data_IF_102558067101
#
_entry.id   IF_102558067101
#
_cell.length_a   1.000
_cell.length_b   1.000
_cell.length_c   1.000
_cell.angle_alpha   90.00
_cell.angle_beta   90.00
_cell.angle_gamma   90.00
#
_symmetry.space_group_name_H-M   'P 1'
#
loop_
_entity.id
_entity.type
_entity.pdbx_description
1 polymer ?
#
# COMPACT_ATOMS: atom_id res chain seq x y z
N UNK A 1 10.64 -50.68 -31.79
CA UNK A 1 12.05 -49.04 -30.76
C UNK A 1 11.13 -48.12 -31.60
N UNK A 2 10.16 -47.05 -30.90
CA UNK A 2 9.40 -46.46 -31.33
C UNK A 2 9.05 -45.25 -30.44
N UNK A 3 9.87 -44.54 -30.18
CA UNK A 3 10.20 -43.60 -29.06
C UNK A 3 8.97 -42.51 -29.13
N UNK A 4 8.13 -42.34 -28.02
CA UNK A 4 7.02 -41.52 -27.65
C UNK A 4 7.75 -40.55 -26.67
N UNK A 5 8.67 -39.26 -28.10
CA UNK A 5 8.64 -38.39 -27.41
C UNK A 5 7.54 -37.25 -26.48
N UNK A 6 7.21 -37.47 -25.21
CA UNK A 6 6.58 -36.58 -24.09
C UNK A 6 7.11 -35.31 -24.67
N UNK A 7 6.62 -34.50 -25.41
CA UNK A 7 6.72 -33.42 -25.39
C UNK A 7 5.72 -32.36 -24.08
N UNK A 8 6.63 -32.59 -23.26
CA UNK A 8 6.17 -31.50 -22.12
C UNK A 8 6.28 -30.20 -21.99
N UNK A 9 5.57 -29.73 -23.09
CA UNK A 9 5.39 -28.24 -23.29
C UNK A 9 4.84 -28.06 -21.61
N UNK A 10 5.63 -27.63 -21.09
CA UNK A 10 5.29 -26.65 -19.71
C UNK A 10 4.72 -25.29 -20.47
N UNK A 11 3.82 -24.87 -20.35
CA UNK A 11 3.22 -23.91 -21.01
C UNK A 11 3.72 -22.56 -19.91
N UNK A 12 5.14 -22.19 -20.10
CA UNK A 12 5.68 -21.27 -19.24
C UNK A 12 4.89 -19.87 -20.02
N UNK A 13 3.71 -19.39 -19.34
CA UNK A 13 3.02 -18.08 -19.72
C UNK A 13 4.20 -17.25 -19.89
N UNK A 14 4.09 -16.44 -21.15
CA UNK A 14 5.64 -15.74 -21.40
C UNK A 14 5.34 -14.08 -20.35
N UNK A 15 6.16 -14.23 -19.82
CA UNK A 15 7.15 -12.99 -18.78
C UNK A 15 6.22 -11.58 -19.82
N UNK A 16 5.61 -10.76 -18.29
CA UNK A 16 5.73 -9.40 -19.07
C UNK A 16 6.26 -8.05 -18.62
N UNK A 17 7.43 -8.12 -19.78
CA UNK A 17 8.43 -7.56 -19.17
C UNK A 17 8.37 -5.88 -18.99
N UNK A 18 6.79 -5.49 -19.09
CA UNK A 18 6.09 -4.41 -18.80
C UNK A 18 5.57 -4.28 -17.53
N UNK A 19 4.93 -5.09 -17.07
CA UNK A 19 4.73 -5.64 -15.58
C UNK A 19 5.82 -5.25 -15.07
N UNK A 20 7.31 -5.61 -14.95
CA UNK A 20 8.01 -6.33 -14.03
C UNK A 20 9.03 -5.13 -13.93
N UNK A 21 9.44 -4.43 -15.04
CA UNK A 21 9.34 -3.29 -14.98
C UNK A 21 8.74 -2.27 -14.03
N UNK A 22 7.40 -1.69 -14.13
CA UNK A 22 6.11 -1.58 -13.31
C UNK A 22 6.47 -1.91 -12.12
N UNK A 23 6.55 -2.61 -11.32
CA UNK A 23 7.17 -3.21 -10.51
C UNK A 23 7.89 -2.76 -9.58
N UNK A 24 9.58 -2.80 -10.24
CA UNK A 24 10.33 -2.29 -10.32
C UNK A 24 10.20 -0.72 -9.79
N UNK A 25 9.67 0.18 -10.94
CA UNK A 25 9.00 1.09 -10.71
C UNK A 25 8.77 1.85 -9.32
N UNK A 26 7.34 0.55 -8.88
CA UNK A 26 6.97 0.74 -7.68
C UNK A 26 7.79 0.49 -6.16
N UNK A 27 8.74 -0.45 -6.73
CA UNK A 27 9.55 -0.08 -5.25
C UNK A 27 10.45 0.56 -5.31
N UNK A 28 10.95 1.49 -6.26
CA UNK A 28 11.53 2.62 -5.79
C UNK A 28 10.77 3.56 -5.48
N UNK A 29 9.65 4.16 -5.56
CA UNK A 29 8.76 5.22 -5.25
C UNK A 29 8.46 4.67 -4.14
N UNK A 30 8.56 3.68 -3.40
CA UNK A 30 8.26 3.18 -1.85
C UNK A 30 9.70 3.17 -1.04
N UNK A 31 10.88 3.08 -1.97
CA UNK A 31 11.87 3.51 -1.20
C UNK A 31 11.54 5.04 -0.89
N UNK A 32 11.59 5.77 -1.71
CA UNK A 32 11.63 7.22 -0.97
C UNK A 32 10.85 7.47 0.08
N UNK A 33 9.73 7.26 0.73
CA UNK A 33 8.56 7.19 1.47
C UNK A 33 9.77 6.41 3.16
N UNK A 34 10.15 5.34 2.71
CA UNK A 34 11.01 4.43 3.48
C UNK A 34 11.97 5.30 3.85
N UNK A 35 13.08 5.81 3.34
CA UNK A 35 13.91 6.82 3.89
C UNK A 35 13.46 8.30 4.76
N UNK A 36 12.41 7.96 4.47
CA UNK A 36 11.16 9.04 5.69
C UNK A 36 11.34 8.47 6.92
N UNK A 37 11.17 6.64 6.66
CA UNK A 37 10.76 6.24 7.93
C UNK A 37 11.68 6.15 8.59
N UNK A 38 12.63 5.58 7.98
CA UNK A 38 13.99 5.37 8.34
C UNK A 38 15.05 6.30 9.20
N UNK A 39 14.98 8.03 8.16
CA UNK A 39 15.13 8.99 9.01
C UNK A 39 14.14 9.59 9.73
N UNK A 40 13.31 9.93 9.78
CA UNK A 40 12.56 10.84 11.02
C UNK A 40 12.26 9.98 11.48
N UNK A 41 11.41 10.82 13.01
CA UNK A 41 10.37 9.75 13.94
C UNK A 41 9.10 9.84 13.41
N UNK A 42 8.43 8.56 13.84
CA UNK A 42 6.79 7.89 12.83
C UNK A 42 5.99 9.58 12.41
N UNK A 43 5.80 10.47 13.19
CA UNK A 43 4.81 11.31 13.42
C UNK A 43 5.47 12.27 11.96
N UNK A 44 6.52 11.87 11.86
CA UNK A 44 6.77 12.87 10.29
C UNK A 44 6.71 12.54 8.94
N UNK A 45 5.98 10.83 8.96
CA UNK A 45 6.08 10.60 7.82
C UNK A 45 5.00 11.01 6.88
N UNK A 46 3.49 11.53 7.93
CA UNK A 46 2.64 12.32 7.15
C UNK A 46 2.69 13.47 7.59
N UNK A 47 3.24 14.08 9.23
CA UNK A 47 3.25 14.95 9.21
C UNK A 47 4.78 16.34 9.42
N UNK A 48 4.96 17.09 8.38
CA UNK A 48 6.18 17.63 8.30
C UNK A 48 6.06 18.95 9.71
N UNK A 49 5.11 18.78 10.26
CA UNK A 49 5.21 19.74 11.04
C UNK A 49 5.35 19.29 12.86
N UNK A 50 5.56 18.02 12.89
CA UNK A 50 5.38 17.28 13.82
C UNK A 50 6.22 18.07 15.47
N UNK A 51 6.78 19.06 14.97
CA UNK A 51 8.03 19.32 15.90
C UNK A 51 7.83 20.88 15.95
N UNK A 52 6.60 21.42 15.42
CA UNK A 52 6.35 22.96 14.91
C UNK A 52 6.69 23.15 13.31
N UNK A 53 6.49 24.67 13.40
CA UNK A 53 6.39 25.06 11.73
C UNK A 53 7.93 24.44 11.27
N UNK A 54 7.75 23.90 9.79
CA UNK A 54 8.70 22.87 9.39
C UNK A 54 9.65 23.92 7.90
N UNK A 55 10.44 23.89 7.99
CA UNK A 55 11.20 25.19 7.20
C UNK A 55 10.74 25.18 5.79
N UNK A 56 10.97 26.29 4.84
CA UNK A 56 10.26 26.40 3.68
C UNK A 56 11.03 25.42 3.09
N UNK A 57 12.02 24.84 2.98
CA UNK A 57 12.74 23.67 2.12
C UNK A 57 11.68 22.60 1.74
N UNK A 58 11.87 22.08 3.43
CA UNK A 58 10.73 20.79 4.40
C UNK A 58 9.48 20.55 3.45
N UNK A 59 8.95 21.45 3.65
CA UNK A 59 7.56 22.34 3.23
C UNK A 59 7.29 22.04 2.26
N UNK A 60 8.17 22.29 0.95
CA UNK A 60 8.16 21.92 -0.78
C UNK A 60 8.58 20.62 -1.00
N UNK A 61 9.28 19.80 -0.22
CA UNK A 61 10.05 18.59 -0.11
C UNK A 61 8.66 17.58 0.39
N UNK A 62 8.06 18.09 1.51
CA UNK A 62 6.53 17.39 1.76
C UNK A 62 5.76 17.33 0.86
N UNK A 63 5.74 18.73 -0.06
CA UNK A 63 4.34 18.65 -1.04
C UNK A 63 4.42 17.88 -2.30
N UNK A 64 5.69 17.87 -2.39
CA UNK A 64 6.72 17.17 -3.62
C UNK A 64 5.76 15.57 -3.37
N UNK A 65 6.41 15.22 -2.47
CA UNK A 65 6.30 13.79 -1.71
C UNK A 65 4.85 13.56 -1.73
N UNK A 66 4.26 13.96 -1.13
CA UNK A 66 2.90 14.21 -0.74
C UNK A 66 1.85 14.05 -2.35
N UNK A 67 2.44 15.44 -3.05
CA UNK A 67 1.90 14.92 -4.99
C UNK A 67 2.43 14.15 -5.42
N UNK A 68 3.85 13.24 -5.71
CA UNK A 68 3.94 12.91 -6.58
C UNK A 68 3.93 10.99 -5.81
N UNK A 69 4.24 10.97 -4.77
CA UNK A 69 4.58 9.64 -4.25
C UNK A 69 4.08 8.56 -3.21
N UNK A 70 3.54 9.66 -1.87
CA UNK A 70 3.02 9.16 -0.72
C UNK A 70 1.52 8.72 -1.75
N UNK A 71 1.20 7.20 -0.80
CA UNK A 71 -0.32 6.23 -1.20
C UNK A 71 0.00 5.95 -2.69
N UNK A 72 0.48 6.59 -3.45
CA UNK A 72 0.34 5.77 -4.98
C UNK A 72 1.54 4.94 -5.27
N UNK A 73 2.29 4.71 -4.91
CA UNK A 73 3.38 3.62 -5.59
C UNK A 73 3.35 2.23 -4.34
N UNK A 74 2.73 2.57 -3.46
CA UNK A 74 1.96 1.28 -2.70
C UNK A 74 0.50 0.95 -3.27
N UNK A 75 0.07 1.61 -3.41
CA UNK A 75 -1.19 1.39 -4.08
C UNK A 75 -1.25 0.60 -5.54
N UNK A 76 -0.17 0.62 -6.21
CA UNK A 76 0.41 0.77 -7.54
C UNK A 76 0.90 -0.61 -7.32
N UNK A 77 1.45 -0.54 -6.40
CA UNK A 77 2.19 -2.12 -5.94
C UNK A 77 1.04 -3.43 -5.76
N UNK A 78 0.04 -2.95 -5.05
CA UNK A 78 -1.16 -3.53 -4.32
C UNK A 78 -1.70 -3.92 -5.53
N UNK A 79 -2.30 -3.20 -6.64
CA UNK A 79 -2.67 -3.16 -7.72
C UNK A 79 -1.88 -4.36 -8.56
N UNK A 80 -0.39 -4.36 -8.72
CA UNK A 80 0.41 -5.27 -9.43
C UNK A 80 0.64 -6.45 -9.07
N UNK A 81 0.23 -6.49 -7.19
CA UNK A 81 0.32 -7.27 -6.51
C UNK A 81 -0.66 -8.51 -7.17
N UNK A 82 -1.92 -7.87 -7.12
CA UNK A 82 -3.55 -9.02 -7.67
C UNK A 82 -3.61 -8.82 -8.77
N UNK A 83 -2.43 -8.59 -9.71
CA UNK A 83 -2.86 -9.19 -10.81
C UNK A 83 -1.37 -9.92 -10.93
N UNK A 84 -0.52 -10.15 -10.23
CA UNK A 84 0.18 -11.60 -10.21
C UNK A 84 -0.61 -12.77 -9.50
N UNK A 85 -1.03 -12.26 -8.84
CA UNK A 85 -2.07 -13.45 -8.37
C UNK A 85 -2.93 -14.05 -9.35
N UNK A 86 -3.52 -13.39 -10.10
CA UNK A 86 -4.69 -13.83 -11.60
C UNK A 86 -3.50 -14.56 -12.20
N UNK A 87 -1.93 -14.38 -12.53
CA UNK A 87 -1.43 -15.07 -13.34
C UNK A 87 -1.01 -16.42 -12.98
N UNK A 88 -0.72 -16.09 -11.35
CA UNK A 88 -0.88 -17.62 -10.88
C UNK A 88 -1.90 -18.92 -10.59
N UNK A 89 -2.61 -18.19 -10.82
CA UNK A 89 -3.79 -19.23 -10.63
C UNK A 89 -3.79 -20.93 -11.52
N UNK A 90 -2.98 -20.63 -12.85
CA UNK A 90 -2.98 -21.71 -13.30
C UNK A 90 -1.52 -22.73 -12.46
N UNK A 91 -0.94 -22.35 -11.71
CA UNK A 91 0.16 -22.88 -10.97
C UNK A 91 -0.43 -23.90 -9.86
N UNK A 92 -1.78 -23.35 -10.00
CA UNK A 92 -2.50 -24.26 -8.43
C UNK A 92 -2.36 -23.92 -7.19
N UNK A 93 -3.76 -24.05 -6.30
CA UNK A 93 -3.59 -23.29 -4.89
C UNK A 93 -2.80 -23.63 -4.28
N UNK A 94 -1.83 -24.84 -3.88
CA UNK A 94 -0.74 -25.46 -3.25
C UNK A 94 0.22 -24.16 -3.11
N UNK A 95 0.42 -24.00 -4.69
CA UNK A 95 1.64 -22.86 -4.85
C UNK A 95 1.75 -21.78 -4.87
N UNK A 96 0.30 -21.05 -4.31
CA UNK A 96 0.24 -19.85 -4.32
C UNK A 96 0.17 -19.78 -2.61
N UNK A 97 -0.78 -20.71 -1.82
CA UNK A 97 -0.44 -20.63 -0.40
C UNK A 97 0.84 -20.96 -0.21
N UNK A 98 1.94 -21.61 -0.50
CA UNK A 98 2.83 -21.49 0.09
C UNK A 98 4.09 -20.29 -0.29
N UNK A 99 4.01 -19.42 -1.33
CA UNK A 99 4.38 -18.62 -1.80
C UNK A 99 3.75 -17.53 -0.63
N UNK A 100 2.48 -17.28 -0.60
CA UNK A 100 1.94 -16.47 0.05
C UNK A 100 2.37 -16.41 1.74
N UNK A 101 2.59 -18.00 2.36
CA UNK A 101 2.92 -18.33 3.64
C UNK A 101 4.45 -17.91 4.21
N UNK A 102 5.13 -18.40 3.17
CA UNK A 102 6.25 -17.77 3.01
C UNK A 102 6.70 -16.16 3.18
N UNK A 103 6.13 -15.25 2.29
CA UNK A 103 5.54 -13.94 2.24
C UNK A 103 5.34 -13.65 4.16
N UNK A 104 4.13 -14.37 4.23
CA UNK A 104 3.30 -14.11 5.76
C UNK A 104 4.44 -14.31 6.85
N UNK A 105 5.45 -15.54 6.89
CA UNK A 105 6.35 -15.96 7.70
C UNK A 105 7.90 -14.61 7.79
N UNK A 106 8.12 -14.29 6.53
CA UNK A 106 9.53 -13.55 6.29
C UNK A 106 9.19 -11.65 6.56
N UNK A 107 7.70 -11.42 6.39
CA UNK A 107 7.02 -10.43 7.00
C UNK A 107 7.05 -10.10 8.58
N UNK A 108 6.37 -11.15 9.16
CA UNK A 108 6.27 -11.42 10.42
C UNK A 108 7.89 -11.64 11.28
N UNK A 109 9.04 -12.34 10.68
CA UNK A 109 10.27 -11.97 11.15
C UNK A 109 10.71 -10.42 11.03
N UNK A 110 10.80 -9.96 9.62
CA UNK A 110 11.08 -8.51 9.40
C UNK A 110 10.43 -7.65 10.57
N UNK A 111 9.39 -7.91 10.40
CA UNK A 111 8.45 -6.71 11.28
C UNK A 111 8.70 -6.53 13.06
N UNK A 112 9.42 -7.38 13.19
CA UNK A 112 9.66 -8.45 14.70
C UNK A 112 11.36 -7.89 14.62
N UNK A 113 11.88 -8.43 13.70
CA UNK A 113 13.44 -8.55 13.82
C UNK A 113 13.83 -7.42 13.40
N UNK A 114 13.60 -6.74 12.27
CA UNK A 114 14.19 -5.88 11.45
C UNK A 114 14.15 -4.01 11.23
N UNK A 115 12.60 -4.31 11.21
CA UNK A 115 11.63 -2.80 11.11
C UNK A 115 10.72 -2.87 11.10
N UNK A 116 10.21 -2.06 11.70
CA UNK A 116 8.39 -1.66 11.73
C UNK A 116 7.32 -1.22 10.85
N UNK A 117 8.48 -1.38 9.54
CA UNK A 117 7.01 -0.77 8.12
C UNK A 117 7.37 -1.69 7.39
N UNK A 118 6.84 -3.31 8.14
CA UNK A 118 6.81 -4.14 6.83
C UNK A 118 5.60 -4.01 6.54
N UNK A 119 5.39 -4.17 4.92
CA UNK A 119 4.46 -4.63 3.82
C UNK A 119 4.35 -5.89 3.78
N UNK A 120 5.22 -6.73 4.07
CA UNK A 120 5.36 -8.33 3.57
C UNK A 120 4.10 -8.79 4.11
N UNK A 121 3.72 -8.89 5.63
CA UNK A 121 2.80 -9.28 6.44
C UNK A 121 1.60 -9.00 5.58
N UNK A 122 1.30 -7.88 5.58
CA UNK A 122 -0.28 -7.36 5.24
C UNK A 122 -0.57 -7.80 4.13
N UNK A 123 0.20 -7.96 2.90
CA UNK A 123 0.31 -8.64 1.69
C UNK A 123 0.51 -9.86 1.19
N UNK A 124 0.43 -10.58 2.21
CA UNK A 124 0.68 -12.00 2.48
C UNK A 124 -0.46 -12.74 3.35
N UNK A 125 -1.23 -12.17 4.24
CA UNK A 125 -2.20 -12.12 4.91
C UNK A 125 -3.64 -12.03 3.82
N UNK A 126 -3.55 -10.62 3.32
CA UNK A 126 -4.42 -10.25 2.22
C UNK A 126 -4.32 -10.87 1.01
N UNK A 127 -3.24 -10.90 0.60
CA UNK A 127 -3.06 -12.09 -0.40
C UNK A 127 -3.50 -13.45 -0.32
N UNK A 128 -3.84 -14.06 0.94
CA UNK A 128 -4.14 -15.31 1.38
C UNK A 128 -5.88 -15.17 1.24
N UNK A 129 -6.59 -14.05 1.68
CA UNK A 129 -7.98 -13.90 1.24
C UNK A 129 -8.18 -13.19 -0.08
N UNK A 130 -7.33 -12.75 -0.76
CA UNK A 130 -7.64 -12.38 -2.11
C UNK A 130 -7.45 -13.16 -3.01
N UNK A 131 -6.22 -14.10 -3.20
CA UNK A 131 -6.45 -15.30 -4.32
C UNK A 131 -7.77 -15.63 -4.20
N UNK A 132 -8.15 -16.16 -3.27
CA UNK A 132 -9.56 -16.74 -3.29
C UNK A 132 -10.78 -16.29 -3.77
N UNK A 133 -10.40 -15.14 -3.71
CA UNK A 133 -11.45 -13.90 -4.14
C UNK A 133 -11.09 -14.29 -5.55
N UNK A 134 -9.98 -13.69 -5.84
CA UNK A 134 -10.36 -13.66 -7.41
C UNK A 134 -10.33 -14.96 -7.82
N UNK A 135 -9.92 -16.36 -7.53
CA UNK A 135 -10.09 -17.32 -8.21
C UNK A 135 -11.79 -18.16 -8.25
N UNK A 136 -12.46 -17.55 -7.43
CA UNK A 136 -13.93 -18.22 -7.32
C UNK A 136 -14.36 -17.11 -7.75
N UNK A 137 -14.28 -15.38 -8.10
CA UNK A 137 -15.14 -15.08 -8.75
C UNK A 137 -15.12 -15.02 -11.00
N UNK A 138 -16.42 -15.41 -10.83
CA UNK A 138 -16.79 -16.26 -12.22
C UNK A 138 -16.64 -15.06 -13.62
N UNK A 139 -16.58 -13.81 -13.11
CA UNK A 139 -16.51 -12.49 -14.17
C UNK A 139 -15.77 -11.62 -13.79
N UNK A 140 -14.92 -10.92 -14.63
CA UNK A 140 -14.14 -9.69 -14.95
C UNK A 140 -15.02 -8.55 -13.80
N UNK A 141 -16.29 -8.53 -14.39
CA UNK A 141 -17.26 -7.33 -13.62
C UNK A 141 -17.20 -7.91 -11.97
N UNK A 142 -17.56 -8.90 -11.88
CA UNK A 142 -17.83 -9.03 -10.44
C UNK A 142 -16.46 -8.67 -9.46
N UNK A 143 -15.30 -8.82 -10.23
CA UNK A 143 -13.78 -8.43 -9.50
C UNK A 143 -13.70 -7.22 -9.56
N UNK A 144 -14.10 -6.65 -10.48
CA UNK A 144 -13.80 -4.78 -10.59
C UNK A 144 -15.00 -4.39 -9.14
N UNK A 145 -16.32 -4.87 -9.45
CA UNK A 145 -17.28 -4.20 -8.56
C UNK A 145 -16.66 -4.84 -7.23
N UNK A 146 -16.51 -5.76 -6.40
CA UNK A 146 -15.71 -6.37 -5.67
C UNK A 146 -14.64 -5.37 -5.09
N UNK A 147 -13.74 -5.38 -6.29
CA UNK A 147 -12.65 -4.32 -5.96
C UNK A 147 -12.87 -2.96 -5.39
N UNK A 148 -14.07 -2.16 -6.38
CA UNK A 148 -13.89 -1.20 -5.80
C UNK A 148 -15.28 -0.80 -4.47
N UNK A 149 -16.23 -1.78 -4.40
CA UNK A 149 -16.93 -2.48 -3.30
C UNK A 149 -15.52 -2.49 -1.77
N UNK A 150 -14.79 -3.03 -1.78
CA UNK A 150 -14.17 -3.36 -0.53
C UNK A 150 -13.01 -1.77 -0.32
N UNK A 151 -12.72 -1.28 -1.92
CA UNK A 151 -12.07 0.17 -1.69
C UNK A 151 -13.08 0.85 -0.86
N UNK A 152 -13.94 1.01 -1.54
CA UNK A 152 -15.31 1.85 -0.79
C UNK A 152 -15.55 2.05 0.75
N UNK A 153 -15.66 0.71 1.35
CA UNK A 153 -15.64 0.18 2.71
C UNK A 153 -14.32 0.72 3.32
N UNK A 154 -12.90 0.32 3.23
CA UNK A 154 -11.97 0.96 3.50
C UNK A 154 -12.04 2.35 3.63
N UNK A 155 -12.22 3.64 2.69
CA UNK A 155 -12.31 4.48 2.93
C UNK A 155 -13.81 5.14 3.72
N UNK A 156 -14.87 4.10 3.98
CA UNK A 156 -15.70 4.73 4.71
C UNK A 156 -15.63 4.49 6.15
N UNK A 157 -14.54 3.33 6.63
CA UNK A 157 -14.15 3.19 7.81
C UNK A 157 -12.96 3.97 8.11
N UNK A 158 -11.97 4.66 7.08
CA UNK A 158 -11.29 6.04 7.18
C UNK A 158 -12.16 6.84 7.99
N UNK A 159 -12.92 7.05 7.26
CA UNK A 159 -14.08 8.86 7.11
C UNK A 159 -14.53 8.28 8.47
N UNK A 160 -15.22 6.96 9.14
CA UNK A 160 -16.06 6.81 10.48
C UNK A 160 -14.88 7.02 11.47
N UNK A 161 -13.56 6.36 11.07
CA UNK A 161 -12.90 6.80 12.41
C UNK A 161 -12.11 8.25 12.33
N UNK A 162 -12.41 9.11 11.61
CA UNK A 162 -12.50 10.27 11.37
C UNK A 162 -13.38 11.02 12.28
N UNK A 163 -14.36 10.55 12.17
CA UNK A 163 -15.46 11.40 12.95
C UNK A 163 -15.96 10.83 14.54
N UNK A 164 -15.10 9.88 14.80
CA UNK A 164 -15.35 9.42 16.02
C UNK A 164 -13.93 9.77 16.46
N UNK A 165 -13.01 10.18 15.98
CA UNK A 165 -11.67 10.57 16.80
C UNK A 165 -11.77 11.86 17.88
N UNK A 166 -11.51 11.26 18.86
CA UNK A 166 -11.22 12.51 19.42
C UNK A 166 -10.33 13.51 19.18
N UNK A 167 -10.73 14.96 19.61
CA UNK A 167 -9.74 16.11 19.34
C UNK A 167 -8.36 16.41 19.95
N UNK A 168 -7.86 15.24 20.54
CA UNK A 168 -6.80 15.10 21.67
C UNK A 168 -5.91 14.62 20.41
N UNK A 169 -4.54 15.41 20.33
CA UNK A 169 -3.95 14.59 19.58
C UNK A 169 -3.32 12.98 19.81
N UNK A 170 -3.71 12.19 19.04
CA UNK A 170 -2.71 10.87 18.74
C UNK A 170 -1.29 11.09 18.53
N UNK A 171 -0.32 9.99 19.37
CA UNK A 171 1.15 10.23 19.10
C UNK A 171 1.78 10.00 17.60
N UNK A 172 0.47 9.35 16.98
CA UNK A 172 1.11 9.58 15.33
C UNK A 172 1.12 10.98 14.70
N UNK A 173 0.77 11.89 15.22
CA UNK A 173 1.07 13.01 14.61
C UNK A 173 1.28 14.10 15.40
N UNK A 174 1.09 14.30 16.55
CA UNK A 174 2.25 14.98 17.37
C UNK A 174 2.69 13.99 18.44
N UNK A 175 4.04 13.92 18.73
CA UNK A 175 4.99 13.47 19.45
C UNK A 175 5.65 14.10 20.41
N UNK A 176 5.51 14.38 21.70
CA UNK A 176 5.86 14.69 23.00
C UNK A 176 8.03 14.98 22.68
N UNK A 177 8.68 15.69 23.30
CA UNK A 177 10.19 15.73 23.09
C UNK A 177 10.61 14.28 24.02
N UNK A 178 9.90 13.69 25.23
CA UNK A 178 9.79 12.26 25.50
C UNK A 178 9.66 11.14 25.00
N UNK A 179 8.39 11.41 24.08
CA UNK A 179 8.00 10.19 23.28
C UNK A 179 9.36 9.91 21.85
N UNK A 180 9.67 11.01 21.78
CA UNK A 180 10.54 11.52 20.22
C UNK A 180 12.04 10.70 21.06
N UNK A 181 12.46 11.01 22.22
CA UNK A 181 13.90 10.50 22.86
C UNK A 181 13.70 8.91 22.62
N UNK A 182 12.70 8.73 23.58
CA UNK A 182 11.91 6.94 23.73
C UNK A 182 11.93 6.16 22.47
N UNK A 183 11.95 6.54 21.33
CA UNK A 183 11.36 6.47 19.76
C UNK A 183 12.95 6.08 19.49
N UNK A 184 13.82 7.16 19.43
CA UNK A 184 15.24 7.49 19.26
C UNK A 184 16.03 6.13 19.89
N UNK A 185 15.95 6.22 21.33
CA UNK A 185 16.34 5.18 22.09
C UNK A 185 16.06 3.88 21.83
N UNK A 186 14.93 2.98 21.56
CA UNK A 186 14.79 1.76 21.02
C UNK A 186 14.64 1.88 19.52
N UNK A 187 15.06 2.39 18.70
CA UNK A 187 15.22 2.40 17.46
C UNK A 187 17.15 2.16 17.15
N UNK A 188 17.73 2.76 18.03
CA UNK A 188 19.10 2.84 17.62
C UNK A 188 20.11 2.24 18.99
N UNK A 189 19.83 1.98 20.23
CA UNK A 189 19.99 0.66 20.99
C UNK A 189 19.71 -0.78 20.94
N UNK A 190 18.41 -0.88 20.52
CA UNK A 190 17.58 -2.17 20.11
C UNK A 190 17.22 -3.04 21.20
N UNK A 191 17.61 -4.12 21.47
CA UNK A 191 16.97 -4.89 22.95
C UNK A 191 16.14 -5.44 22.49
N UNK A 192 15.53 -5.48 24.70
CA UNK A 192 14.77 -5.78 24.53
C UNK A 192 13.22 -5.11 24.43
N UNK A 193 13.78 -3.68 24.58
CA UNK A 193 12.62 -2.48 24.59
C UNK A 193 12.03 -2.45 22.96
N UNK A 194 13.21 -2.56 21.90
CA UNK A 194 12.89 -2.88 20.83
C UNK A 194 11.88 -3.30 20.27
N UNK A 195 11.97 -4.92 20.55
CA UNK A 195 10.88 -5.93 20.81
C UNK A 195 9.96 -6.17 20.96
N UNK A 196 9.66 -5.23 22.03
CA UNK A 196 8.52 -4.65 22.62
C UNK A 196 7.78 -3.87 22.04
N UNK A 197 7.91 -2.70 21.44
CA UNK A 197 7.65 -1.84 20.76
C UNK A 197 7.50 -2.14 19.34
N UNK A 198 7.92 -3.56 18.67
CA UNK A 198 7.79 -3.59 17.55
C UNK A 198 6.12 -4.40 17.41
N UNK A 199 6.72 -5.27 18.37
CA UNK A 199 5.41 -6.13 18.65
C UNK A 199 4.10 -5.37 19.26
N UNK A 200 4.22 -4.41 19.76
CA UNK A 200 3.05 -3.40 20.17
C UNK A 200 2.50 -2.90 18.92
N UNK A 201 3.77 -2.10 17.81
CA UNK A 201 3.21 -2.00 16.65
C UNK A 201 2.80 -2.90 15.58
N UNK A 202 3.15 -4.34 16.03
CA UNK A 202 2.43 -5.20 15.19
C UNK A 202 0.90 -5.57 15.48
N UNK A 203 0.84 -5.51 16.72
CA UNK A 203 -0.76 -5.68 17.13
C UNK A 203 -1.51 -4.67 16.82
N UNK A 204 -1.18 -3.13 16.76
CA UNK A 204 -1.54 -1.92 16.41
C UNK A 204 -2.00 -1.64 14.43
N UNK A 205 -0.70 -2.91 13.80
CA UNK A 205 -0.99 -2.60 12.00
C UNK A 205 -1.80 -3.79 12.09
N UNK A 206 -1.75 -4.51 12.73
CA UNK A 206 -2.96 -5.57 12.74
C UNK A 206 -4.19 -5.37 12.52
N UNK A 207 -4.25 -4.42 13.61
CA UNK A 207 -5.46 -4.29 13.58
C UNK A 207 -6.50 -3.26 13.16
N UNK A 208 -5.11 -1.67 12.41
CA UNK A 208 -5.50 -0.91 11.35
C UNK A 208 -5.85 -2.32 9.69
N UNK A 209 -5.00 -2.86 9.48
CA UNK A 209 -5.28 -3.85 8.79
C UNK A 209 -6.66 -4.57 8.26
N UNK A 210 -7.26 -4.89 9.80
CA UNK A 210 -8.61 -5.81 9.74
C UNK A 210 -9.43 -4.68 9.84
N UNK A 211 -9.19 -3.52 10.27
CA UNK A 211 -10.48 -2.38 10.60
C UNK A 211 -10.41 -1.43 9.45
N UNK A 212 -9.73 -1.02 8.61
CA UNK A 212 -9.61 -0.29 7.69
C UNK A 212 -8.46 -0.97 6.29
N UNK A 213 -6.84 -0.89 6.85
CA UNK A 213 -6.26 -0.85 5.42
C UNK A 213 -6.61 -1.93 4.68
N UNK A 214 -6.70 -3.20 5.07
CA UNK A 214 -6.71 -4.45 4.39
C UNK A 214 -8.12 -4.42 3.94
N UNK A 215 -9.36 -3.88 3.47
CA UNK A 215 -10.19 -3.47 2.80
C UNK A 215 -9.94 -2.71 1.53
N UNK A 216 -9.40 -1.60 1.19
CA UNK A 216 -8.21 -0.74 0.37
C UNK A 216 -7.16 -1.79 -0.13
N UNK A 217 -6.71 -2.33 0.26
CA UNK A 217 -5.67 -3.35 -0.06
C UNK A 217 -6.15 -4.74 -0.41
N UNK A 218 -7.26 -4.99 -0.09
CA UNK A 218 -8.05 -6.17 -1.05
C UNK A 218 -8.99 -5.73 -1.86
N UNK A 219 -9.10 -4.49 -2.14
CA UNK A 219 -10.11 -3.77 -3.15
C UNK A 219 -9.11 -3.69 -4.35
N UNK A 220 -7.32 -3.03 -3.86
CA UNK A 220 -6.73 -2.79 -4.91
C UNK A 220 -6.35 -3.97 -5.36
N UNK A 221 -5.84 -5.19 -4.64
CA UNK A 221 -5.48 -6.52 -5.33
C UNK A 221 -6.76 -6.89 -6.49
N UNK A 222 -8.37 -6.87 -6.15
CA UNK A 222 -9.06 -7.42 -6.86
C UNK A 222 -9.57 -6.46 -8.14
N UNK A 223 -9.05 -5.24 -7.87
CA UNK A 223 -8.98 -4.57 -9.14
C UNK A 223 -7.74 -4.48 -10.01
N UNK A 224 -6.55 -5.07 -9.48
CA UNK A 224 -5.46 -5.42 -10.38
C UNK A 224 -5.72 -6.79 -11.16
N UNK A 225 -6.20 -7.54 -10.74
CA UNK A 225 -6.68 -8.96 -11.02
C UNK A 225 -7.57 -9.06 -12.23
N UNK A 226 -8.78 -7.69 -11.94
CA UNK A 226 -9.62 -7.93 -13.05
C UNK A 226 -8.79 -7.26 -14.28
N UNK A 227 -8.43 -5.96 -13.74
CA UNK A 227 -7.25 -5.76 -15.32
C UNK A 227 -6.50 -6.53 -15.45
N UNK A 228 -5.62 -7.22 -15.49
CA UNK A 228 -4.92 -8.99 -15.49
C UNK A 228 -6.25 -9.98 -16.41
N UNK A 229 -7.27 -9.93 -15.97
CA UNK A 229 -8.31 -10.34 -16.51
C UNK A 229 -8.90 -10.37 -17.50
N UNK A 230 -9.19 -8.91 -17.70
CA UNK A 230 -9.58 -8.02 -18.96
C UNK A 230 -8.77 -8.11 -20.21
N UNK A 231 -7.70 -8.14 -19.93
CA UNK A 231 -6.47 -8.01 -20.76
C UNK A 231 -5.68 -6.71 -21.20
N UNK A 232 -6.41 -5.66 -20.39
CA UNK A 232 -5.69 -4.32 -20.34
C UNK A 232 -4.71 -4.03 -19.85
N UNK A 233 -3.99 -5.17 -18.65
CA UNK A 233 -2.74 -5.31 -17.93
C UNK A 233 -1.47 -5.85 -18.96
N UNK A 234 -2.40 -6.93 -20.37
CA UNK A 234 -1.61 -6.97 -21.13
C UNK A 234 -1.35 -6.70 -22.22
N UNK A 235 -1.78 -5.40 -22.56
CA UNK A 235 -1.57 -4.58 -23.27
C UNK A 235 -2.56 -4.83 -24.43
N UNK A 236 -3.74 -5.24 -24.67
CA UNK A 236 -4.79 -5.63 -25.21
C UNK A 236 -5.23 -4.77 -26.14
N UNK A 237 -5.03 -3.56 -25.86
CA UNK A 237 -5.90 -2.48 -25.71
C UNK A 237 -5.04 -1.03 -26.65
N UNK A 238 -6.10 -0.68 -28.06
CA UNK A 238 -4.94 0.94 -28.77
C UNK A 238 -4.45 1.70 -27.54
N UNK A 239 -3.44 2.15 -28.08
CA UNK A 239 -2.19 2.97 -27.31
C UNK A 239 -3.24 4.17 -26.89
N UNK A 240 -3.93 4.67 -28.11
CA UNK A 240 -4.74 5.58 -28.01
C UNK A 240 -5.60 5.88 -26.27
N UNK A 241 -6.50 4.08 -26.20
CA UNK A 241 -6.89 3.86 -24.97
C UNK A 241 -5.76 4.15 -23.80
N UNK A 242 -4.90 3.89 -24.03
CA UNK A 242 -4.03 3.94 -22.41
C UNK A 242 -3.68 5.38 -22.19
N UNK A 243 -3.30 6.18 -23.50
CA UNK A 243 -3.03 7.48 -23.32
C UNK A 243 -4.45 8.88 -22.79
N UNK A 244 -5.22 8.38 -23.19
CA UNK A 244 -6.63 8.75 -22.89
C UNK A 244 -7.09 8.67 -21.49
N UNK A 245 -7.22 7.49 -20.83
CA UNK A 245 -7.41 7.03 -19.50
C UNK A 245 -6.34 7.56 -18.92
N UNK A 246 -4.86 7.52 -19.19
CA UNK A 246 -3.81 7.71 -18.36
C UNK A 246 -3.81 9.60 -18.11
N UNK A 247 -4.34 10.25 -19.03
CA UNK A 247 -4.31 11.34 -18.75
C UNK A 247 -5.54 11.72 -18.65
N UNK A 248 -6.29 11.30 -18.42
CA UNK A 248 -7.52 11.30 -17.44
C UNK A 248 -7.56 11.10 -16.20
N UNK A 249 -6.90 9.96 -15.92
CA UNK A 249 -6.62 9.48 -14.16
C UNK A 249 -5.92 10.59 -13.50
N UNK A 250 -4.88 10.78 -14.57
CA UNK A 250 -3.23 11.77 -14.13
C UNK A 250 -4.37 13.03 -13.31
N UNK A 251 -5.15 13.73 -14.38
CA UNK A 251 -6.20 15.34 -14.60
C UNK A 251 -6.95 14.79 -13.15
N UNK A 252 -7.65 13.43 -12.68
CA UNK A 252 -8.48 13.29 -11.62
C UNK A 252 -7.64 13.34 -10.37
N UNK A 253 -6.61 12.50 -10.78
CA UNK A 253 -5.29 12.51 -9.35
C UNK A 253 -5.02 13.71 -8.70
N UNK A 254 -4.45 14.72 -10.05
CA UNK A 254 -4.33 16.00 -9.73
C UNK A 254 -5.14 17.12 -9.39
N UNK A 255 -6.24 16.58 -9.33
CA UNK A 255 -7.56 17.66 -9.60
C UNK A 255 -7.89 17.18 -7.88
N UNK A 256 -8.11 15.88 -7.15
CA UNK A 256 -7.98 15.92 -5.85
C UNK A 256 -7.33 15.94 -5.12
N UNK A 257 -5.61 15.47 -5.38
CA UNK A 257 -4.40 15.68 -4.58
C UNK A 257 -4.29 16.76 -4.20
N UNK A 258 -4.21 17.75 -5.18
CA UNK A 258 -3.41 19.33 -5.03
C UNK A 258 -4.67 20.08 -4.28
N UNK A 259 -5.58 20.51 -4.31
CA UNK A 259 -6.61 20.86 -3.22
C UNK A 259 -6.54 20.40 -1.91
N UNK A 260 -6.05 19.27 -1.36
CA UNK A 260 -6.09 18.79 -0.31
C UNK A 260 -4.53 18.75 0.07
N UNK A 261 -3.83 18.68 -0.34
CA UNK A 261 -2.14 18.94 0.26
C UNK A 261 -1.96 20.80 0.42
N UNK A 262 -2.52 21.28 -0.72
CA UNK A 262 -2.75 22.63 -0.14
C UNK A 262 -3.59 23.06 1.12
N UNK A 263 -5.22 22.55 1.12
CA UNK A 263 -5.68 23.02 2.40
C UNK A 263 -5.15 22.42 3.80
N UNK A 264 -3.90 21.23 3.68
CA UNK A 264 -3.28 20.98 4.66
C UNK A 264 -1.99 21.54 5.02
N UNK A 265 -1.52 22.03 3.62
CA UNK A 265 -0.72 23.77 4.19
C UNK A 265 -1.16 24.79 4.84
N UNK A 266 -2.34 25.25 4.59
CA UNK A 266 -2.88 26.48 4.76
C UNK A 266 -3.19 25.95 6.38
N UNK A 267 -3.77 24.84 6.84
CA UNK A 267 -4.30 24.71 7.76
C UNK A 267 -3.08 24.29 9.41
N UNK A 268 -1.65 24.32 8.30
CA UNK A 268 -0.94 23.93 8.88
C UNK A 268 -0.32 22.65 9.79
N UNK A 269 -0.93 21.65 9.01
CA UNK A 269 -1.01 20.25 9.73
C UNK A 269 -1.63 19.90 10.71
N UNK A 270 -2.87 21.13 11.36
CA UNK A 270 -3.79 20.63 12.65
C UNK A 270 -4.15 19.49 12.51
N UNK A 271 -4.16 18.52 13.26
CA UNK A 271 -4.93 17.52 13.45
C UNK A 271 -6.06 17.32 13.66
N UNK A 272 -6.88 18.36 14.08
CA UNK A 272 -8.47 17.68 13.98
C UNK A 272 -8.92 17.70 12.32
N UNK A 273 -8.09 18.03 11.24
CA UNK A 273 -8.55 18.09 9.87
C UNK A 273 -7.59 17.18 9.08
N UNK A 274 -6.27 17.36 9.27
CA UNK A 274 -5.33 16.68 8.54
C UNK A 274 -5.10 15.42 9.32
N UNK A 275 -5.24 15.06 10.31
CA UNK A 275 -4.93 13.48 10.85
C UNK A 275 -5.23 12.37 10.44
N UNK A 276 -6.82 12.84 9.96
CA UNK A 276 -7.63 11.55 9.12
C UNK A 276 -8.51 12.34 7.99
N UNK A 277 -8.87 13.61 7.95
CA UNK A 277 -10.00 13.79 7.08
C UNK A 277 -9.06 14.83 5.72
N UNK A 278 -8.04 14.48 5.96
CA UNK A 278 -7.64 15.31 4.76
C UNK A 278 -6.36 14.38 4.47
N UNK A 279 -6.35 13.09 4.90
CA UNK A 279 -5.77 11.64 4.16
C UNK A 279 -6.89 11.05 3.18
N UNK A 280 -7.71 11.18 3.61
CA UNK A 280 -9.47 10.43 2.71
C UNK A 280 -9.04 10.77 1.23
N UNK A 281 -8.68 12.36 0.68
CA UNK A 281 -8.64 12.35 -0.94
C UNK A 281 -7.20 11.61 -1.52
N UNK A 282 -6.19 11.04 -0.34
CA UNK A 282 -4.92 10.96 -1.45
C UNK A 282 -4.63 9.67 -1.22
N UNK A 283 -5.79 8.81 -0.45
CA UNK A 283 -5.57 7.12 -0.46
C UNK A 283 -6.47 7.30 -2.12
#
# INVERSE_FOLDING_TARGET
MSDTMHDDVRTTAPRIATLDALRGLALLGILLMNIVGFALPKAAYLNPAYQGMPSAGDQVAWLLSSLLVQGKFLALFALLFGAGLEMLLPRGAIWIQTRLGWLVLFGLVHTLVLWDGDILLAYGLIGLVSWRMIRDAGSVRTLFNSGVTLYAIGLGMLLLLALLAKSEPHAFWHMSYAEIQYETYWKLEGGWAAWRNRGDLLADNLLALAVQYGWQLAGLMALGAALMRSGWLRGRFPSTHYRRVGVALLLLGVAIQLPTSLLQWHLQWAYRWCGYLLQLPGE
#
